data_IF_644137020627
#
_entry.id   IF_644137020627
#
_cell.length_a   1.000
_cell.length_b   1.000
_cell.length_c   1.000
_cell.angle_alpha   90.00
_cell.angle_beta   90.00
_cell.angle_gamma   90.00
#
_symmetry.space_group_name_H-M   'P 1'
#
loop_
_entity.id
_entity.type
_entity.pdbx_description
1 polymer ?
#
# COMPACT_ATOMS: atom_id res chain seq x y z
N UNK A 1 15.97 -5.68 2.50
CA UNK A 1 16.48 -6.88 2.24
C UNK A 1 15.91 -6.62 0.23
N UNK A 2 16.70 -7.28 -0.34
CA UNK A 2 15.94 -7.00 -1.90
C UNK A 2 16.24 -8.88 -1.87
N UNK A 3 15.55 -9.38 -2.92
CA UNK A 3 15.22 -10.74 -2.87
C UNK A 3 14.68 -11.34 -4.22
N UNK A 4 14.70 -12.16 -4.71
CA UNK A 4 13.82 -12.62 -5.85
C UNK A 4 13.26 -14.54 -5.18
N UNK A 5 13.67 -14.40 -4.46
CA UNK A 5 13.17 -16.14 -3.55
C UNK A 5 12.21 -16.05 -2.57
N UNK A 6 11.40 -16.57 -3.05
CA UNK A 6 10.07 -16.83 -2.24
C UNK A 6 9.89 -17.28 -0.73
N UNK A 7 10.98 -17.94 -0.51
CA UNK A 7 11.37 -18.99 0.58
C UNK A 7 12.12 -18.04 1.57
N UNK A 8 13.26 -17.22 0.74
CA UNK A 8 13.87 -16.54 1.53
C UNK A 8 13.34 -14.97 2.02
N UNK A 9 12.52 -14.84 1.55
CA UNK A 9 11.95 -13.83 1.79
C UNK A 9 10.87 -13.62 3.14
N UNK A 10 9.97 -14.82 2.90
CA UNK A 10 9.31 -15.54 4.34
C UNK A 10 9.74 -15.47 5.14
N UNK A 11 11.43 -16.35 5.49
CA UNK A 11 11.94 -16.81 6.45
C UNK A 11 12.49 -15.21 6.91
N UNK A 12 13.36 -14.15 6.04
CA UNK A 12 13.19 -13.04 6.40
C UNK A 12 12.77 -12.51 7.32
N UNK A 13 11.63 -12.35 6.52
CA UNK A 13 10.09 -11.89 7.59
C UNK A 13 10.28 -12.33 9.16
N UNK A 14 9.85 -13.93 8.86
CA UNK A 14 9.38 -14.46 10.19
C UNK A 14 10.73 -14.48 11.19
N UNK A 15 11.92 -14.29 10.82
CA UNK A 15 13.10 -13.85 11.41
C UNK A 15 13.02 -12.46 12.25
N UNK A 16 12.64 -11.57 11.73
CA UNK A 16 12.14 -10.34 11.75
C UNK A 16 11.49 -9.89 12.85
N UNK A 17 10.05 -10.48 12.70
CA UNK A 17 8.72 -10.86 13.36
C UNK A 17 9.29 -11.31 14.99
N UNK A 18 10.01 -12.67 14.77
CA UNK A 18 10.57 -13.22 16.25
C UNK A 18 11.64 -12.43 16.83
N UNK A 19 12.40 -11.67 16.00
CA UNK A 19 13.49 -10.50 16.61
C UNK A 19 12.62 -9.44 16.96
N UNK A 20 11.62 -9.15 17.25
CA UNK A 20 10.73 -7.83 17.26
C UNK A 20 11.44 -6.99 16.47
N UNK A 21 12.64 -6.97 15.11
CA UNK A 21 12.43 -5.81 14.93
C UNK A 21 12.06 -5.41 13.52
N UNK A 22 12.02 -4.06 13.39
CA UNK A 22 11.34 -3.48 11.78
C UNK A 22 12.05 -3.76 11.04
N UNK A 23 11.57 -4.36 9.59
CA UNK A 23 11.91 -4.83 8.90
C UNK A 23 11.36 -4.22 7.13
N UNK A 24 11.88 -4.22 6.52
CA UNK A 24 11.49 -3.78 4.94
C UNK A 24 11.91 -4.72 4.07
N UNK A 25 10.92 -5.49 3.06
CA UNK A 25 11.93 -6.93 2.33
C UNK A 25 10.91 -7.00 1.37
N UNK A 26 11.88 -6.17 -0.18
CA UNK A 26 11.54 -6.22 -1.29
C UNK A 26 11.42 -7.41 -1.85
N UNK A 27 10.52 -8.04 -2.30
CA UNK A 27 10.21 -9.45 -3.27
C UNK A 27 10.34 -9.05 -5.03
N UNK A 28 11.44 -9.11 -5.24
CA UNK A 28 11.32 -8.68 -7.04
C UNK A 28 10.97 -10.00 -7.75
N UNK A 29 9.12 -9.53 -7.85
CA UNK A 29 8.73 -10.97 -8.29
C UNK A 29 7.23 -10.68 -8.46
N UNK A 30 6.70 -11.27 -8.96
CA UNK A 30 4.87 -10.67 -9.03
C UNK A 30 4.12 -11.33 -7.77
N UNK A 31 3.47 -10.27 -7.14
CA UNK A 31 2.51 -10.07 -6.12
C UNK A 31 1.68 -11.63 -5.88
N UNK A 32 1.37 -11.78 -6.79
CA UNK A 32 0.19 -12.97 -7.08
C UNK A 32 1.03 -14.53 -6.93
N UNK A 33 2.20 -14.60 -6.95
CA UNK A 33 3.37 -15.76 -6.73
C UNK A 33 3.60 -15.65 -5.38
N UNK A 34 3.89 -14.56 -5.18
CA UNK A 34 4.45 -14.68 -3.03
C UNK A 34 3.09 -14.53 -2.37
N UNK A 35 2.07 -14.18 -2.43
CA UNK A 35 0.38 -14.47 -1.96
C UNK A 35 0.34 -16.21 -2.01
N UNK A 36 0.48 -16.61 -3.23
CA UNK A 36 0.05 -18.21 -3.61
C UNK A 36 1.26 -18.69 -2.73
N UNK A 37 2.18 -18.72 -2.78
CA UNK A 37 3.42 -19.26 -1.58
C UNK A 37 2.55 -18.79 -0.42
N UNK A 38 2.65 -17.41 0.49
CA UNK A 38 1.99 -17.93 1.72
C UNK A 38 0.49 -18.36 1.93
N UNK A 39 -0.25 -18.58 0.90
CA UNK A 39 -1.64 -19.46 0.96
C UNK A 39 -1.31 -20.86 1.12
N UNK A 40 -0.30 -21.29 -0.11
CA UNK A 40 0.41 -22.69 -0.05
C UNK A 40 1.11 -23.51 1.28
N UNK A 41 1.87 -22.35 2.11
CA UNK A 41 2.85 -22.97 3.24
C UNK A 41 2.19 -22.43 4.33
N UNK A 42 0.76 -21.95 4.48
CA UNK A 42 -0.04 -21.74 5.73
C UNK A 42 0.43 -20.75 6.54
N UNK A 43 2.04 -19.48 5.40
CA UNK A 43 2.39 -18.72 6.44
C UNK A 43 0.92 -17.42 6.34
N UNK A 44 0.69 -16.80 7.78
CA UNK A 44 -0.06 -16.54 8.29
C UNK A 44 0.12 -14.01 8.04
N UNK A 45 -0.72 -13.78 7.28
CA UNK A 45 -0.47 -12.58 6.79
C UNK A 45 -1.22 -11.40 7.67
N UNK A 46 -1.31 -10.68 8.80
CA UNK A 46 -2.07 -10.35 9.56
C UNK A 46 -2.17 -9.03 8.60
N UNK A 47 -1.93 -7.95 7.79
CA UNK A 47 -2.33 -6.87 7.66
C UNK A 47 -2.31 -7.22 5.79
N UNK A 48 -2.69 -6.81 4.84
CA UNK A 48 -2.54 -6.69 3.20
C UNK A 48 -3.36 -5.78 2.66
N UNK A 49 -2.59 -5.45 1.45
CA UNK A 49 -3.43 -4.17 0.81
C UNK A 49 -2.43 -4.55 -0.60
N UNK A 50 -2.99 -3.66 -1.81
CA UNK A 50 -2.38 -3.99 -2.99
C UNK A 50 -2.27 -2.18 -3.57
N UNK A 51 -1.16 -1.84 -4.20
CA UNK A 51 -1.16 -0.49 -4.60
C UNK A 51 -0.32 -0.77 -5.84
N UNK A 52 -0.51 -1.81 -6.64
CA UNK A 52 -0.14 -1.67 -8.32
C UNK A 52 -1.13 -0.84 -9.16
N UNK A 53 -0.25 -0.51 -10.15
CA UNK A 53 -1.06 0.73 -10.96
C UNK A 53 -2.20 0.16 -11.81
N UNK A 54 -3.81 -0.67 -10.85
CA UNK A 54 -4.73 -0.74 -11.28
C UNK A 54 -5.48 0.46 -12.14
N UNK A 55 -5.21 1.35 -12.25
CA UNK A 55 -6.03 2.50 -12.50
C UNK A 55 -5.51 2.86 -14.31
N UNK A 56 -4.20 2.32 -14.55
CA UNK A 56 -4.08 1.98 -16.05
C UNK A 56 -3.47 0.33 -16.31
N UNK A 57 -4.22 -0.39 -15.78
CA UNK A 57 -3.85 -2.28 -15.76
C UNK A 57 -3.55 -2.32 -17.27
N UNK A 58 -4.19 -2.48 -18.53
CA UNK A 58 -4.01 -2.77 -19.39
C UNK A 58 -3.02 -1.43 -20.28
N UNK A 59 -2.66 -0.53 -19.89
CA UNK A 59 -1.69 0.31 -20.46
C UNK A 59 -0.12 -0.11 -19.73
N UNK A 60 0.11 -1.53 -19.24
CA UNK A 60 1.17 -1.59 -18.62
C UNK A 60 1.20 -1.35 -17.26
N UNK A 61 -0.02 -1.08 -16.18
CA UNK A 61 0.39 -0.71 -14.83
C UNK A 61 0.01 -2.04 -14.24
N UNK A 62 -0.31 -3.09 -14.88
CA UNK A 62 -0.15 -4.56 -14.49
C UNK A 62 0.40 -5.11 -14.86
N UNK A 63 1.05 -6.11 -14.32
CA UNK A 63 2.10 -6.99 -15.07
C UNK A 63 1.46 -7.92 -14.94
N UNK A 64 1.30 -9.27 -15.79
CA UNK A 64 0.73 -10.60 -15.54
C UNK A 64 1.37 -11.24 -14.73
N UNK A 65 1.14 -12.55 -14.28
CA UNK A 65 1.86 -13.67 -13.81
C UNK A 65 2.20 -14.84 -14.72
N UNK A 66 3.54 -14.94 -14.44
CA UNK A 66 4.07 -16.37 -15.37
C UNK A 66 4.77 -15.24 -16.36
N UNK A 67 5.07 -13.94 -17.11
CA UNK A 67 5.98 -13.30 -18.08
C UNK A 67 6.99 -12.54 -16.98
N UNK A 68 8.06 -12.10 -17.87
CA UNK A 68 8.88 -11.22 -17.44
C UNK A 68 8.15 -10.04 -17.70
N UNK A 69 8.75 -8.90 -17.19
CA UNK A 69 8.83 -7.17 -17.36
C UNK A 69 9.00 -7.08 -18.79
N UNK A 70 10.14 -7.45 -19.11
CA UNK A 70 10.43 -7.30 -20.76
C UNK A 70 9.41 -7.79 -21.67
N UNK A 71 8.98 -9.00 -21.37
CA UNK A 71 8.02 -10.11 -22.19
C UNK A 71 6.68 -8.81 -22.31
N UNK A 72 6.36 -8.78 -21.14
CA UNK A 72 4.98 -7.94 -20.66
C UNK A 72 5.08 -6.34 -21.52
N UNK A 73 6.37 -5.72 -21.55
CA UNK A 73 6.31 -4.76 -22.15
C UNK A 73 6.79 -4.88 -24.01
N UNK A 74 6.90 -5.85 -24.25
CA UNK A 74 7.13 -6.16 -25.78
C UNK A 74 5.34 -6.41 -25.95
N UNK A 75 4.84 -7.16 -25.34
CA UNK A 75 3.53 -7.86 -25.68
C UNK A 75 2.53 -6.66 -25.66
N UNK A 76 2.46 -5.59 -24.92
CA UNK A 76 1.77 -4.23 -25.22
C UNK A 76 1.97 -3.56 -26.62
N UNK A 77 3.06 -3.78 -27.30
CA UNK A 77 3.48 -3.32 -28.38
C UNK A 77 2.88 -4.65 -29.91
N UNK A 78 3.11 -5.79 -29.35
CA UNK A 78 3.27 -6.63 -30.21
C UNK A 78 1.86 -7.52 -30.09
N UNK A 79 1.53 -8.18 -29.20
CA UNK A 79 0.13 -8.77 -28.66
C UNK A 79 -0.34 -8.44 -27.58
N UNK A 80 -1.43 -7.06 -28.19
CA UNK A 80 -2.27 -6.76 -27.09
C UNK A 80 -3.55 -7.58 -26.34
N UNK A 81 -4.06 -8.54 -27.49
CA UNK A 81 -5.48 -9.11 -27.19
C UNK A 81 -4.87 -10.65 -26.06
N UNK A 82 -3.45 -10.86 -26.32
CA UNK A 82 -3.33 -12.06 -25.30
C UNK A 82 -2.51 -11.23 -23.80
N UNK A 83 -2.10 -9.94 -24.81
CA UNK A 83 -1.87 -9.72 -22.75
C UNK A 83 -2.82 -9.09 -21.96
N UNK A 84 -4.26 -8.66 -22.65
CA UNK A 84 -5.18 -8.06 -21.81
C UNK A 84 -6.20 -9.67 -21.67
N UNK A 85 -6.01 -10.48 -21.65
CA UNK A 85 -6.04 -11.85 -21.55
C UNK A 85 -5.46 -12.42 -20.41
N UNK A 86 -3.85 -12.61 -20.13
CA UNK A 86 -3.10 -12.71 -19.09
C UNK A 86 -3.34 -11.64 -17.98
N UNK A 87 -3.50 -10.44 -18.25
CA UNK A 87 -4.08 -9.56 -17.09
C UNK A 87 -5.28 -9.81 -16.19
N UNK A 88 -6.18 -10.16 -16.96
CA UNK A 88 -7.66 -10.68 -16.58
C UNK A 88 -7.32 -12.12 -15.84
N UNK A 89 -6.76 -13.08 -16.21
CA UNK A 89 -6.15 -14.47 -15.93
C UNK A 89 -5.49 -13.79 -14.17
N UNK A 90 -4.42 -13.15 -14.14
CA UNK A 90 -3.99 -13.12 -13.47
C UNK A 90 -4.70 -11.26 -12.30
N UNK A 91 -5.57 -11.26 -12.73
CA UNK A 91 -6.55 -10.49 -11.43
C UNK A 91 -7.30 -11.25 -11.19
N UNK A 92 -8.04 -12.36 -11.75
CA UNK A 92 -8.82 -13.44 -10.94
C UNK A 92 -7.83 -14.43 -10.18
N UNK A 93 -6.20 -14.88 -10.50
CA UNK A 93 -5.84 -15.55 -9.58
C UNK A 93 -5.62 -14.61 -8.29
N UNK A 94 -5.44 -13.30 -8.35
CA UNK A 94 -4.77 -12.06 -7.25
C UNK A 94 -6.26 -12.18 -6.53
N UNK A 95 -7.44 -11.88 -6.98
CA UNK A 95 -8.66 -11.49 -6.08
C UNK A 95 -8.51 -13.28 -5.69
N UNK A 96 -8.47 -14.48 -5.86
CA UNK A 96 -9.52 -15.56 -5.05
C UNK A 96 -7.82 -15.97 -4.56
N UNK A 97 -6.77 -15.39 -4.35
CA UNK A 97 -5.73 -15.54 -3.05
C UNK A 97 -5.95 -14.96 -1.83
N UNK A 98 -6.33 -13.21 -2.30
CA UNK A 98 -6.81 -12.58 -1.49
C UNK A 98 -8.26 -12.98 -0.26
N UNK A 99 -8.81 -13.51 -1.46
CA UNK A 99 -10.33 -14.18 -0.79
C UNK A 99 -10.08 -15.20 0.22
N UNK A 100 -8.72 -16.27 -0.19
CA UNK A 100 -8.60 -16.92 1.04
C UNK A 100 -7.82 -16.87 2.10
N UNK A 101 -7.19 -15.61 1.87
CA UNK A 101 -6.14 -15.12 2.96
C UNK A 101 -7.15 -14.51 4.15
N UNK A 102 -8.10 -13.62 3.45
CA UNK A 102 -8.79 -13.18 4.22
C UNK A 102 -10.00 -14.27 5.18
N UNK A 103 -10.58 -15.36 4.26
CA UNK A 103 -11.14 -16.43 5.51
C UNK A 103 -10.43 -16.88 6.33
N UNK A 104 -8.83 -17.23 6.23
CA UNK A 104 -7.96 -17.38 7.06
C UNK A 104 -7.66 -15.78 7.96
N UNK A 105 -8.23 -14.69 8.41
CA UNK A 105 -8.08 -13.86 9.43
C UNK A 105 -7.19 -12.99 8.91
N UNK A 106 -6.59 -12.98 7.14
CA UNK A 106 -5.75 -11.49 7.07
C UNK A 106 -6.95 -10.24 6.89
N UNK A 107 -6.31 -9.51 7.82
CA UNK A 107 -7.34 -7.65 7.32
C UNK A 107 -6.54 -7.56 5.69
N UNK A 108 -7.67 -7.20 5.25
CA UNK A 108 -7.18 -6.57 3.50
C UNK A 108 -7.88 -5.60 3.48
N UNK A 109 -7.38 -4.50 2.85
CA UNK A 109 -7.99 -3.25 2.58
C UNK A 109 -7.59 -2.75 1.37
N UNK A 110 -8.51 -1.97 0.23
CA UNK A 110 -7.76 -1.39 -0.88
C UNK A 110 -7.50 0.26 -0.93
N UNK A 111 -5.86 -0.07 -1.56
CA UNK A 111 -5.15 1.06 -0.89
C UNK A 111 -5.54 2.16 -2.05
N UNK A 112 -6.90 2.13 -2.86
CA UNK A 112 -7.24 3.29 -3.71
C UNK A 112 -6.50 3.20 -5.07
N UNK A 113 -6.22 2.40 -5.40
CA UNK A 113 -5.45 2.02 -6.77
C UNK A 113 -6.43 1.21 -8.03
N UNK A 114 -7.92 1.71 -7.80
CA UNK A 114 -8.96 0.46 -8.69
C UNK A 114 -8.54 -0.53 -9.17
N UNK A 115 -8.32 -1.70 -7.85
CA UNK A 115 -7.85 -2.58 -7.85
C UNK A 115 -9.29 -3.46 -7.71
N UNK A 116 -10.20 -3.11 -6.72
CA UNK A 116 -11.34 -4.03 -7.14
C UNK A 116 -12.35 -4.18 -8.29
N UNK A 117 -12.21 -2.85 -8.89
CA UNK A 117 -12.48 -2.33 -10.21
C UNK A 117 -11.89 -3.07 -11.05
N UNK A 118 -10.44 -3.07 -11.34
CA UNK A 118 -9.93 -4.15 -12.08
C UNK A 118 -10.28 -5.72 -11.92
N UNK A 119 -10.34 -6.24 -10.85
CA UNK A 119 -10.68 -7.42 -10.57
C UNK A 119 -12.56 -7.55 -11.27
N UNK A 120 -13.23 -6.69 -11.03
CA UNK A 120 -14.84 -6.55 -11.33
C UNK A 120 -14.49 -6.77 -12.74
N UNK A 121 -14.43 -6.12 -13.61
CA UNK A 121 -13.89 -5.97 -15.08
C UNK A 121 -13.57 -6.85 -15.61
N UNK A 122 -12.10 -7.62 -15.02
CA UNK A 122 -12.21 -9.21 -15.56
C UNK A 122 -13.03 -10.21 -15.11
N UNK A 123 -13.82 -9.68 -14.47
CA UNK A 123 -15.06 -10.61 -15.15
C UNK A 123 -15.16 -11.75 -13.64
N UNK A 124 -14.77 -11.14 -12.21
CA UNK A 124 -15.45 -11.33 -11.19
C UNK A 124 -16.36 -10.72 -10.28
N UNK A 125 -17.65 -11.32 -10.51
CA UNK A 125 -18.73 -10.57 -10.19
C UNK A 125 -18.81 -10.14 -8.73
N UNK A 126 -18.57 -11.94 -8.14
CA UNK A 126 -18.57 -11.59 -6.55
C UNK A 126 -17.75 -10.85 -5.80
N UNK A 127 -17.12 -10.20 -6.49
CA UNK A 127 -16.34 -8.66 -6.00
C UNK A 127 -17.33 -7.56 -5.50
N UNK A 128 -18.36 -7.31 -6.53
CA UNK A 128 -19.72 -6.45 -6.09
C UNK A 128 -20.30 -6.97 -4.84
N UNK A 129 -20.63 -6.00 -4.24
CA UNK A 129 -21.69 -6.17 -2.37
C UNK A 129 -23.25 -6.84 -3.45
N UNK A 130 -23.47 -6.08 -4.73
CA UNK A 130 -24.73 -6.68 -4.73
C UNK A 130 -24.92 -7.20 -6.64
N UNK A 131 -23.81 -7.88 -6.41
CA UNK A 131 -23.54 -8.63 -7.49
C UNK A 131 -23.66 -8.25 -9.09
N UNK A 132 -24.00 -7.10 -9.36
CA UNK A 132 -24.76 -6.85 -10.97
C UNK A 132 -24.01 -5.44 -11.01
N UNK A 133 -23.92 -4.19 -10.42
CA UNK A 133 -22.85 -3.56 -10.58
C UNK A 133 -21.87 -3.22 -9.48
N UNK A 134 -21.10 -1.83 -9.92
CA UNK A 134 -20.14 -0.92 -8.77
C UNK A 134 -20.98 -0.14 -7.47
N UNK A 135 -22.00 -0.07 -7.77
CA UNK A 135 -23.05 1.22 -6.99
C UNK A 135 -22.77 0.98 -5.30
N UNK A 136 -22.99 -0.12 -5.29
CA UNK A 136 -23.03 -0.82 -3.93
C UNK A 136 -21.72 -0.88 -3.05
N UNK A 137 -20.77 -0.45 -3.85
CA UNK A 137 -19.23 -0.73 -3.80
C UNK A 137 -18.63 -2.17 -3.80
N UNK A 138 -17.65 -2.91 -3.27
CA UNK A 138 -16.68 -3.95 -2.95
C UNK A 138 -17.38 -4.80 -1.97
N UNK A 139 -16.74 -6.37 -1.85
CA UNK A 139 -16.36 -6.74 -0.21
C UNK A 139 -15.95 -6.67 0.22
N UNK A 140 -14.49 -5.82 -0.39
CA UNK A 140 -13.37 -5.11 0.81
C UNK A 140 -13.59 -4.07 0.52
N UNK A 141 -13.40 -3.25 2.07
CA UNK A 141 -13.31 -1.74 2.66
C UNK A 141 -12.34 -1.33 1.56
N UNK A 142 -12.19 -0.14 1.19
CA UNK A 142 -11.51 0.87 0.79
C UNK A 142 -10.65 1.21 2.03
N UNK A 143 -9.12 1.88 2.08
CA UNK A 143 -8.81 2.82 3.31
C UNK A 143 -9.25 3.91 3.59
N UNK A 144 -9.26 4.74 2.71
CA UNK A 144 -10.15 5.98 2.41
C UNK A 144 -11.60 5.69 4.11
N UNK A 145 -12.53 4.89 3.09
CA UNK A 145 -13.76 4.25 3.80
C UNK A 145 -13.73 3.84 5.24
N UNK A 146 -12.75 2.83 4.99
CA UNK A 146 -12.52 1.97 7.04
C UNK A 146 -11.28 2.92 7.84
N UNK A 147 -10.30 3.29 7.07
CA UNK A 147 -9.18 4.10 8.15
C UNK A 147 -9.51 5.55 7.96
N UNK A 148 -8.73 6.15 6.95
CA UNK A 148 -8.93 7.85 6.54
C UNK A 148 -10.33 8.63 7.35
N UNK A 149 -11.54 8.35 6.79
CA UNK A 149 -12.49 8.43 7.09
C UNK A 149 -13.01 8.90 8.47
N UNK A 150 -13.05 7.57 8.99
CA UNK A 150 -13.59 7.36 10.23
C UNK A 150 -12.19 7.73 11.67
N UNK A 151 -10.77 7.17 10.92
CA UNK A 151 -10.05 7.69 12.26
C UNK A 151 -8.91 8.93 11.57
N UNK A 152 -9.08 9.64 10.80
CA UNK A 152 -8.33 10.91 10.45
C UNK A 152 -9.07 12.26 10.04
N UNK A 153 -10.04 12.05 8.91
CA UNK A 153 -10.80 12.87 7.88
C UNK A 153 -12.13 13.59 9.17
N UNK A 154 -12.44 12.90 9.75
CA UNK A 154 -13.57 13.25 10.38
C UNK A 154 -13.37 13.75 11.69
N UNK A 155 -11.84 13.52 12.32
CA UNK A 155 -11.58 14.12 13.12
C UNK A 155 -10.53 15.58 12.89
N UNK A 156 -10.78 15.80 11.43
CA UNK A 156 -10.06 16.71 11.07
C UNK A 156 -8.59 16.53 10.51
N UNK A 157 -7.91 15.49 10.70
CA UNK A 157 -6.91 14.91 10.33
C UNK A 157 -6.46 15.25 9.13
N UNK A 158 -5.51 15.96 8.37
CA UNK A 158 -5.17 15.74 7.39
C UNK A 158 -3.82 16.06 6.95
N UNK A 159 -2.98 15.97 5.77
CA UNK A 159 -1.88 16.39 4.75
C UNK A 159 -1.43 17.97 5.29
N UNK A 160 -0.25 17.98 6.46
CA UNK A 160 0.04 19.62 7.02
C UNK A 160 1.47 19.73 6.17
N UNK A 161 1.96 20.50 5.51
CA UNK A 161 3.00 20.01 4.86
C UNK A 161 3.58 22.48 4.93
N UNK A 162 5.20 21.93 4.78
CA UNK A 162 5.54 22.93 5.22
C UNK A 162 6.98 23.20 4.23
N UNK A 163 7.52 24.63 3.66
CA UNK A 163 8.54 24.48 3.03
C UNK A 163 9.47 25.52 3.44
N UNK A 164 10.90 25.18 3.90
CA UNK A 164 11.49 26.24 4.40
C UNK A 164 12.27 26.93 2.73
N UNK A 165 12.09 28.35 2.61
CA UNK A 165 12.61 29.01 2.01
C UNK A 165 13.76 29.24 1.53
N UNK A 166 14.56 29.13 2.70
CA UNK A 166 15.67 29.36 3.05
C UNK A 166 16.83 28.28 2.26
N UNK A 167 15.94 27.23 1.89
CA UNK A 167 17.00 26.05 1.34
C UNK A 167 17.67 25.13 2.51
N UNK A 168 17.95 25.57 3.90
CA UNK A 168 18.54 25.05 4.71
C UNK A 168 18.56 24.39 5.79
N UNK A 169 18.98 23.19 5.61
CA UNK A 169 18.70 22.05 6.53
C UNK A 169 18.40 22.48 8.07
N UNK A 170 18.62 23.13 8.10
CA UNK A 170 19.13 23.57 9.91
C UNK A 170 17.97 24.72 9.86
N UNK A 171 16.80 24.81 9.09
CA UNK A 171 15.77 25.72 9.19
C UNK A 171 14.76 24.54 9.08
N UNK A 172 14.52 23.52 8.43
CA UNK A 172 13.91 22.08 8.27
C UNK A 172 14.14 21.74 10.00
N UNK A 173 14.82 21.20 10.81
CA UNK A 173 15.22 20.74 11.68
C UNK A 173 14.88 21.27 12.86
N UNK A 174 15.11 22.88 13.12
CA UNK A 174 13.90 24.01 13.71
C UNK A 174 12.56 23.63 13.42
N UNK A 175 12.49 23.62 12.42
CA UNK A 175 10.70 23.02 12.06
C UNK A 175 9.82 22.16 12.57
N UNK A 176 11.08 21.19 12.77
CA UNK A 176 10.59 19.67 13.10
C UNK A 176 10.62 19.59 14.49
N UNK A 177 11.52 20.35 15.41
CA UNK A 177 11.51 20.68 16.91
C UNK A 177 10.25 21.34 17.29
N UNK A 178 10.05 21.89 16.30
CA UNK A 178 8.87 23.67 16.83
C UNK A 178 7.17 22.51 16.95
N UNK A 179 7.32 21.74 15.49
CA UNK A 179 6.21 21.28 15.54
C UNK A 179 5.90 19.72 16.59
N UNK A 180 7.01 19.34 16.85
CA UNK A 180 7.35 18.43 17.89
C UNK A 180 6.67 18.67 19.36
N UNK A 181 7.44 19.89 19.44
CA UNK A 181 6.61 20.47 20.50
C UNK A 181 4.99 20.69 20.94
N UNK A 182 4.68 21.33 19.36
CA UNK A 182 3.77 21.31 19.80
C UNK A 182 2.24 20.51 19.58
N UNK A 183 2.99 18.65 19.16
CA UNK A 183 2.20 17.98 18.91
C UNK A 183 1.73 17.19 20.63
N UNK A 184 0.49 17.45 20.87
CA UNK A 184 0.05 16.53 22.07
C UNK A 184 -0.19 14.86 22.17
N UNK A 185 0.90 14.47 22.62
CA UNK A 185 1.24 13.08 21.83
C UNK A 185 -0.01 12.01 23.20
N UNK A 186 -0.41 12.52 24.31
CA UNK A 186 -1.11 11.78 24.48
C UNK A 186 -2.72 12.49 24.71
N UNK A 187 -3.30 12.97 23.42
CA UNK A 187 -4.50 13.23 23.57
C UNK A 187 -5.39 12.14 22.53
N UNK A 188 -4.75 12.01 21.37
CA UNK A 188 -4.80 10.66 20.24
C UNK A 188 -4.04 9.85 20.11
N UNK A 189 -4.40 8.57 19.26
CA UNK A 189 -3.52 7.90 18.77
C UNK A 189 -2.72 8.57 17.08
N UNK A 190 -3.68 9.69 16.63
CA UNK A 190 -3.24 10.15 15.62
C UNK A 190 -1.91 11.42 16.20
N UNK A 191 -2.11 11.83 17.38
CA UNK A 191 -1.11 12.88 17.56
C UNK A 191 0.02 12.06 17.92
N UNK A 192 0.11 10.69 18.31
CA UNK A 192 0.99 10.17 19.19
C UNK A 192 1.56 9.84 17.50
N UNK A 193 1.02 8.90 16.75
CA UNK A 193 1.54 8.27 15.38
C UNK A 193 2.44 9.61 14.50
N UNK A 194 1.72 10.83 14.66
CA UNK A 194 2.83 12.08 14.03
C UNK A 194 3.75 12.56 14.86
N UNK A 195 3.45 12.58 16.49
CA UNK A 195 5.10 12.65 16.77
C UNK A 195 5.95 12.03 16.65
N UNK A 196 5.84 10.37 16.50
CA UNK A 196 6.64 9.27 16.51
C UNK A 196 7.40 10.08 15.07
N UNK A 197 6.63 10.00 14.14
CA UNK A 197 6.97 10.43 12.61
C UNK A 197 7.97 11.28 12.72
N UNK A 198 7.79 12.83 13.26
CA UNK A 198 8.43 13.33 13.19
C UNK A 198 9.41 13.74 13.97
N UNK A 199 10.16 12.69 14.99
CA UNK A 199 10.75 12.49 15.75
C UNK A 199 11.89 11.82 14.84
N UNK A 200 11.46 10.95 14.12
CA UNK A 200 12.20 10.13 13.35
C UNK A 200 12.50 11.00 12.16
N UNK A 201 11.67 11.37 11.57
CA UNK A 201 11.69 12.20 10.01
C UNK A 201 13.18 12.57 9.47
N UNK A 202 13.81 13.07 10.58
CA UNK A 202 15.43 13.61 10.24
C UNK A 202 16.20 12.19 9.93
N UNK A 203 15.91 10.81 11.11
CA UNK A 203 17.04 9.78 11.30
C UNK A 203 16.71 9.21 9.49
N UNK A 204 15.29 9.32 9.16
CA UNK A 204 14.55 8.30 7.76
C UNK A 204 15.69 9.33 6.50
N UNK A 205 15.88 10.47 6.31
CA UNK A 205 16.87 11.40 5.45
C UNK A 205 15.70 11.07 3.88
N UNK A 206 14.50 11.18 4.55
CA UNK A 206 13.52 11.42 2.73
C UNK A 206 13.53 13.10 1.94
N UNK A 207 14.66 14.22 2.59
CA UNK A 207 14.62 15.11 2.00
C UNK A 207 14.80 15.21 0.58
N UNK A 208 14.24 15.32 -0.46
CA UNK A 208 15.08 15.29 -1.70
C UNK A 208 14.23 16.47 -2.49
N UNK A 209 15.34 17.86 -2.61
CA UNK A 209 15.55 18.74 -3.37
C UNK A 209 15.09 19.41 -2.34
N UNK A 210 13.88 20.91 -1.93
CA UNK A 210 13.68 21.69 -1.31
C UNK A 210 13.33 20.80 0.21
N UNK A 211 13.85 21.70 1.22
CA UNK A 211 13.71 21.38 2.48
C UNK A 211 12.50 21.38 2.73
N UNK A 212 11.44 20.55 3.05
CA UNK A 212 10.18 20.27 3.43
C UNK A 212 9.85 19.01 4.33
N UNK A 213 8.69 19.10 4.97
CA UNK A 213 8.35 18.23 6.08
C UNK A 213 6.69 18.21 5.55
N UNK A 214 6.18 16.87 5.78
CA UNK A 214 4.84 16.38 6.04
C UNK A 214 4.64 16.14 7.01
N UNK A 215 3.36 15.95 7.68
CA UNK A 215 2.71 15.22 8.73
C UNK A 215 1.19 15.06 8.44
N UNK A 216 0.41 14.72 9.42
CA UNK A 216 -1.04 15.00 9.76
C UNK A 216 -1.22 15.65 10.96
N UNK A 217 -2.09 16.30 10.32
CA UNK A 217 -2.73 17.48 12.11
C UNK A 217 -4.72 17.82 11.80
N UNK A 218 -4.71 17.82 12.94
CA UNK A 218 -6.21 18.33 13.17
C UNK A 218 -6.71 19.86 13.06
N UNK A 219 -7.74 20.51 12.88
CA UNK A 219 -8.03 22.58 12.62
C UNK A 219 -6.95 23.36 13.97
N UNK A 220 -6.95 22.12 14.91
CA UNK A 220 -6.16 23.27 16.30
C UNK A 220 -4.90 22.86 16.54
N UNK A 221 -3.99 21.68 15.30
CA UNK A 221 -2.68 21.51 15.12
C UNK A 221 -2.02 22.20 14.24
N UNK A 222 -3.16 22.80 13.17
CA UNK A 222 -2.95 23.65 11.78
C UNK A 222 -2.33 24.94 12.18
#
# INVERSE_FOLDING_TARGET
HITSDLSEAYRLAADAIDRRIPCSIAYHGNVVNLLEYALHHNIHIELLSDQTSCHAVYEGGYCPAGISFEERTRMLKEDRETFDEMVNETLRRHFHVIKELVARGTYFFDYGNSFMKAIYDAGVKEISRNGTDEKDGFIWPSYVEDIMGPQLFDYGYGPFRWVCLSGKKEDLIKTDHAAMECIPKDRRGQDMDNWIWIRDAEKNNLVVGTQARILYQDALGR
#
